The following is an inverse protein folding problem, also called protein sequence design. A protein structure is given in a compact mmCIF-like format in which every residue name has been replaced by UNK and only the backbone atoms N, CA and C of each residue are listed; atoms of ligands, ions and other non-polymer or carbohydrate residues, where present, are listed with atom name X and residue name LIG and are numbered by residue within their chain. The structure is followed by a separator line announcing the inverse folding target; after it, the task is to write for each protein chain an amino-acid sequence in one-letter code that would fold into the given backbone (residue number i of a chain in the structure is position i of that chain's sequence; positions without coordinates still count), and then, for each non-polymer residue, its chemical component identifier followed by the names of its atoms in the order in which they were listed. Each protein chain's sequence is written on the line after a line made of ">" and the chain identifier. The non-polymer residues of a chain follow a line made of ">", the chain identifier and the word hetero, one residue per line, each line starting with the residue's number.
data_IF_494569433537
#
_entry.id   IF_494569433537
#
_cell.length_a   1.000
_cell.length_b   1.000
_cell.length_c   1.000
_cell.angle_alpha   90.00
_cell.angle_beta   90.00
_cell.angle_gamma   90.00
#
_symmetry.space_group_name_H-M   'P 1'
#
loop_
_entity.id
_entity.type
_entity.pdbx_description
1 polymer ?
#
# COMPACT_ATOMS: atom_id res chain seq x y z
N UNK A 1 53.05 8.25 68.72
CA UNK A 1 53.71 8.07 67.34
C UNK A 1 52.25 8.32 66.54
N UNK A 2 52.49 9.30 65.72
CA UNK A 2 51.83 9.56 64.13
C UNK A 2 51.36 8.40 64.20
N UNK A 3 50.31 8.76 63.84
CA UNK A 3 49.51 8.39 61.74
C UNK A 3 47.99 8.85 61.90
N UNK A 4 47.66 9.91 61.68
CA UNK A 4 47.38 10.24 59.92
C UNK A 4 45.93 9.88 59.92
N UNK A 5 45.39 11.10 58.79
CA UNK A 5 43.73 11.16 59.08
C UNK A 5 42.88 10.18 57.45
N UNK A 6 41.70 9.89 58.36
CA UNK A 6 40.73 9.00 57.58
C UNK A 6 40.76 9.44 56.21
N UNK A 7 40.50 8.56 55.08
CA UNK A 7 39.67 8.88 53.69
C UNK A 7 39.02 9.24 53.61
N UNK A 8 38.05 10.39 52.57
CA UNK A 8 36.88 10.44 52.87
C UNK A 8 36.46 9.40 51.54
N UNK A 9 35.41 8.97 51.60
CA UNK A 9 34.79 7.95 50.51
C UNK A 9 34.46 8.41 49.42
N UNK A 10 35.10 8.15 48.32
CA UNK A 10 34.77 8.50 46.86
C UNK A 10 33.41 8.11 46.65
N UNK A 11 32.64 9.01 45.77
CA UNK A 11 31.25 9.21 45.06
C UNK A 11 31.13 7.78 44.17
N UNK A 12 29.98 7.34 44.18
CA UNK A 12 29.26 5.85 43.69
C UNK A 12 30.46 5.91 42.09
N UNK A 13 30.30 5.21 42.11
CA UNK A 13 30.72 4.18 40.47
C UNK A 13 29.41 4.11 39.85
N UNK A 14 29.01 5.29 38.60
CA UNK A 14 27.45 5.46 38.01
C UNK A 14 27.72 3.72 37.33
N UNK A 15 26.46 2.64 37.88
CA UNK A 15 26.52 1.58 36.88
C UNK A 15 25.80 1.83 35.55
N UNK A 16 26.97 1.06 35.28
CA UNK A 16 26.05 0.89 33.90
C UNK A 16 25.32 -0.02 34.02
N UNK A 17 23.84 0.86 33.45
CA UNK A 17 22.78 0.42 33.24
C UNK A 17 22.84 -0.20 31.71
N UNK A 18 23.31 -1.77 31.31
CA UNK A 18 23.37 -2.36 30.13
C UNK A 18 21.35 -2.31 29.75
N UNK A 19 21.28 -1.35 29.07
CA UNK A 19 19.32 -0.60 28.89
C UNK A 19 19.79 -2.67 27.16
N UNK A 20 18.85 -4.02 28.25
CA UNK A 20 18.79 -4.73 27.65
C UNK A 20 17.60 -4.66 26.47
N UNK A 21 17.62 -3.82 25.04
CA UNK A 21 16.90 -3.72 24.00
C UNK A 21 16.26 -5.25 24.16
N UNK A 22 14.87 -5.59 24.70
CA UNK A 22 14.10 -6.46 23.98
C UNK A 22 13.61 -5.76 22.70
N UNK A 23 14.23 -5.84 21.77
CA UNK A 23 14.22 -6.84 20.42
C UNK A 23 13.52 -7.54 20.63
N UNK A 24 12.85 -8.15 20.29
CA UNK A 24 12.11 -9.63 19.53
C UNK A 24 12.87 -10.07 18.87
N UNK A 25 13.69 -10.97 18.96
CA UNK A 25 14.08 -12.10 17.76
C UNK A 25 13.54 -12.03 16.85
N UNK A 26 13.37 -11.47 15.79
CA UNK A 26 13.41 -12.10 14.48
C UNK A 26 13.25 -13.30 13.80
N UNK A 27 12.50 -13.99 13.25
CA UNK A 27 12.13 -15.20 13.22
C UNK A 27 13.45 -15.92 12.72
N UNK A 28 14.16 -17.25 12.87
CA UNK A 28 15.06 -17.08 12.33
C UNK A 28 14.59 -17.96 10.88
N UNK A 29 14.97 -17.66 9.61
CA UNK A 29 14.41 -18.58 9.05
C UNK A 29 15.18 -19.63 8.79
N UNK A 30 15.17 -20.98 8.94
CA UNK A 30 15.21 -22.01 8.55
C UNK A 30 15.31 -22.83 7.25
N UNK A 31 16.08 -22.61 6.67
CA UNK A 31 16.18 -22.98 5.50
C UNK A 31 16.15 -24.16 5.15
N UNK A 32 14.67 -24.36 4.87
CA UNK A 32 14.65 -25.72 4.51
C UNK A 32 14.55 -26.15 2.63
N UNK A 33 15.37 -26.48 2.28
CA UNK A 33 15.28 -26.95 0.35
C UNK A 33 13.84 -27.07 0.31
N UNK A 34 13.71 -26.66 -0.50
CA UNK A 34 12.73 -27.72 -1.44
C UNK A 34 11.21 -26.53 -1.26
N UNK A 35 10.73 -25.65 -2.81
CA UNK A 35 9.84 -24.67 -2.28
C UNK A 35 9.91 -23.30 -2.00
N UNK A 36 10.81 -23.06 -2.92
CA UNK A 36 10.92 -21.29 -2.82
C UNK A 36 9.95 -20.81 -4.03
N UNK A 37 8.18 -21.17 -3.41
CA UNK A 37 7.56 -20.57 -4.15
C UNK A 37 7.54 -19.13 -3.47
N UNK A 38 7.70 -17.89 -4.67
CA UNK A 38 8.28 -16.49 -4.16
C UNK A 38 6.59 -16.26 -4.21
N UNK A 39 6.34 -16.16 -2.40
CA UNK A 39 4.70 -15.86 -2.52
C UNK A 39 4.41 -14.62 -2.73
N UNK A 40 4.41 -14.02 -4.15
CA UNK A 40 3.64 -12.91 -4.62
C UNK A 40 3.12 -12.42 -4.07
N UNK A 41 2.33 -10.41 -3.17
CA UNK A 41 1.80 -10.20 -3.14
C UNK A 41 0.59 -10.48 -3.52
N UNK A 42 -0.89 -10.96 -3.57
CA UNK A 42 -1.98 -11.29 -3.75
C UNK A 42 -2.55 -10.39 -4.32
N UNK A 43 -2.38 -11.18 -5.42
CA UNK A 43 -2.76 -10.34 -6.79
C UNK A 43 -4.04 -9.42 -6.40
N UNK A 44 -5.28 -9.83 -5.57
CA UNK A 44 -6.39 -8.98 -4.69
C UNK A 44 -5.48 -7.66 -4.19
N UNK A 45 -4.79 -7.50 -3.18
CA UNK A 45 -4.05 -6.44 -2.44
C UNK A 45 -3.41 -5.73 -3.41
N UNK A 46 -3.05 -6.06 -4.62
CA UNK A 46 -2.26 -5.04 -5.87
C UNK A 46 -3.50 -4.37 -6.25
N UNK A 47 -4.57 -5.07 -6.62
CA UNK A 47 -5.47 -4.38 -7.35
C UNK A 47 -6.51 -3.40 -6.33
N UNK A 48 -6.95 -3.91 -4.98
CA UNK A 48 -7.09 -3.36 -3.92
C UNK A 48 -6.51 -1.53 -4.01
N UNK A 49 -4.89 -1.75 -3.49
CA UNK A 49 -4.26 -1.04 -3.54
C UNK A 49 -3.81 0.59 -4.40
N UNK A 50 -4.14 -0.45 -5.59
CA UNK A 50 -4.58 0.83 -7.60
C UNK A 50 -5.80 1.27 -7.52
N UNK A 51 -6.87 0.80 -6.71
CA UNK A 51 -8.35 1.17 -6.83
C UNK A 51 -7.98 2.35 -5.71
N UNK A 52 -7.66 1.99 -4.50
CA UNK A 52 -7.50 3.12 -3.92
C UNK A 52 -6.66 4.22 -4.09
N UNK A 53 -5.44 4.40 -4.78
CA UNK A 53 -4.61 5.05 -5.57
C UNK A 53 -5.36 5.71 -6.22
N UNK A 54 -6.36 5.17 -7.12
CA UNK A 54 -6.99 5.88 -8.97
C UNK A 54 -7.91 6.65 -7.85
N UNK A 55 -8.91 6.11 -6.58
CA UNK A 55 -9.40 6.55 -6.07
C UNK A 55 -9.09 8.20 -5.56
N UNK A 56 -8.04 8.06 -4.47
CA UNK A 56 -7.75 8.74 -4.08
C UNK A 56 -7.66 10.62 -4.95
N UNK A 57 -6.87 10.05 -6.41
CA UNK A 57 -6.55 11.43 -6.95
C UNK A 57 -7.68 11.69 -7.37
N UNK A 58 -8.44 10.98 -8.24
CA UNK A 58 -9.75 11.06 -8.62
C UNK A 58 -10.40 12.64 -7.81
N UNK A 59 -10.68 12.03 -5.93
CA UNK A 59 -10.91 12.94 -5.07
C UNK A 59 -10.02 14.57 -5.41
N UNK A 60 -8.94 14.13 -5.34
CA UNK A 60 -8.34 15.50 -4.89
C UNK A 60 -8.40 16.42 -6.57
N UNK A 61 -8.66 15.61 -7.45
CA UNK A 61 -8.63 16.60 -8.70
C UNK A 61 -10.44 17.32 -8.61
N UNK A 62 -10.93 16.51 -8.28
CA UNK A 62 -12.09 16.92 -7.84
C UNK A 62 -12.28 18.02 -6.94
N UNK A 63 -11.48 17.61 -6.00
CA UNK A 63 -11.70 18.46 -4.80
C UNK A 63 -11.15 20.17 -5.25
N UNK A 64 -9.78 19.79 -6.09
CA UNK A 64 -9.19 20.93 -6.65
C UNK A 64 -9.95 21.84 -7.90
N UNK A 65 -11.11 20.93 -8.42
CA UNK A 65 -11.74 21.82 -9.15
C UNK A 65 -12.76 23.24 -8.61
N UNK A 66 -13.29 22.97 -7.48
CA UNK A 66 -13.71 24.17 -6.91
C UNK A 66 -12.54 25.34 -6.45
N UNK A 67 -11.52 25.63 -5.99
CA UNK A 67 -11.22 26.61 -5.89
C UNK A 67 -10.54 27.28 -7.46
N UNK A 68 -10.29 26.27 -8.57
CA UNK A 68 -10.30 26.55 -9.58
C UNK A 68 -11.31 27.52 -10.25
N UNK A 69 -12.47 26.97 -10.34
CA UNK A 69 -13.71 27.62 -10.70
C UNK A 69 -13.82 29.09 -9.62
N UNK A 70 -13.79 28.85 -8.01
CA UNK A 70 -13.59 30.59 -7.75
C UNK A 70 -12.14 31.25 -8.14
N UNK A 71 -11.62 30.74 -8.52
CA UNK A 71 -10.79 31.95 -8.79
C UNK A 71 -11.57 32.44 -10.27
N UNK A 72 -12.13 32.10 -11.08
CA UNK A 72 -12.96 32.92 -12.08
C UNK A 72 -13.59 34.44 -11.76
N UNK A 73 -13.92 34.36 -10.15
CA UNK A 73 -14.15 35.73 -9.72
C UNK A 73 -13.18 36.64 -9.78
N UNK A 74 -11.86 36.29 -9.32
CA UNK A 74 -10.51 36.69 -9.35
C UNK A 74 -10.42 37.27 -10.74
N UNK A 75 -10.40 36.40 -12.02
CA UNK A 75 -10.36 36.92 -13.45
C UNK A 75 -11.09 38.13 -14.04
N UNK A 76 -12.60 37.82 -13.51
CA UNK A 76 -13.77 39.45 -13.42
C UNK A 76 -13.21 40.57 -12.90
N UNK A 77 -12.86 40.15 -11.43
CA UNK A 77 -11.91 41.46 -11.06
C UNK A 77 -10.91 42.37 -11.33
N UNK A 78 -9.92 41.31 -11.93
CA UNK A 78 -8.49 41.93 -12.92
C UNK A 78 -9.08 42.29 -13.98
N UNK A 79 -10.06 42.40 -15.15
CA UNK A 79 -10.14 42.90 -16.26
C UNK A 79 -10.81 43.79 -16.17
N UNK A 80 -11.00 44.59 -15.33
CA UNK A 80 -11.49 46.30 -14.78
C UNK A 80 -12.49 46.29 -16.11
N UNK A 81 -13.99 45.61 -16.41
CA UNK A 81 -14.86 46.12 -17.39
C UNK A 81 -14.22 45.46 -19.21
N UNK A 82 -12.64 45.16 -19.37
CA UNK A 82 -12.85 45.16 -20.74
C UNK A 82 -13.24 43.15 -20.89
N UNK A 83 -14.64 43.66 -21.56
CA UNK A 83 -15.02 42.78 -22.22
C UNK A 83 -14.50 41.19 -22.87
N UNK A 84 -13.18 41.65 -23.58
CA UNK A 84 -12.41 40.71 -24.34
C UNK A 84 -11.28 40.05 -23.72
N UNK A 85 -11.13 40.97 -22.40
CA UNK A 85 -10.33 39.83 -21.52
C UNK A 85 -10.73 39.05 -20.47
N UNK A 86 -12.04 39.35 -20.05
CA UNK A 86 -13.34 38.77 -19.33
C UNK A 86 -13.67 37.52 -19.96
N UNK A 87 -13.72 37.69 -21.34
CA UNK A 87 -14.02 36.59 -22.05
C UNK A 87 -12.94 35.74 -22.43
N UNK A 88 -11.81 35.87 -22.89
CA UNK A 88 -10.73 35.26 -23.01
C UNK A 88 -10.08 34.38 -21.53
N UNK A 89 -10.13 34.96 -19.83
CA UNK A 89 -9.80 34.43 -19.22
C UNK A 89 -10.79 33.53 -18.69
N UNK A 90 -12.01 33.60 -18.82
CA UNK A 90 -13.00 32.68 -18.64
C UNK A 90 -13.11 31.40 -19.82
N UNK A 91 -13.15 31.81 -20.69
CA UNK A 91 -12.55 30.31 -21.47
C UNK A 91 -11.48 29.78 -21.22
N UNK A 92 -10.09 30.17 -20.59
CA UNK A 92 -8.99 29.57 -20.66
C UNK A 92 -9.56 28.65 -18.96
N UNK A 93 -10.75 29.47 -18.23
CA UNK A 93 -10.94 28.76 -17.07
C UNK A 93 -11.73 27.44 -17.38
N UNK A 94 -12.44 27.46 -18.38
CA UNK A 94 -13.71 26.43 -18.67
C UNK A 94 -13.06 25.58 -19.37
N UNK A 95 -11.27 25.85 -20.40
CA UNK A 95 -10.71 25.01 -20.82
C UNK A 95 -9.81 23.83 -19.43
N UNK A 96 -9.56 24.61 -18.56
CA UNK A 96 -9.33 23.93 -17.48
C UNK A 96 -10.11 23.19 -16.72
N UNK A 97 -10.88 23.32 -16.36
CA UNK A 97 -12.01 22.97 -15.89
C UNK A 97 -12.80 21.43 -16.69
N UNK A 98 -12.69 22.05 -17.81
CA UNK A 98 -12.81 20.39 -18.74
C UNK A 98 -11.69 19.43 -18.76
N UNK A 99 -10.72 20.70 -18.69
CA UNK A 99 -9.31 19.33 -19.22
C UNK A 99 -8.90 18.47 -17.67
N UNK A 100 -9.68 18.65 -16.67
CA UNK A 100 -9.44 18.36 -14.97
C UNK A 100 -10.81 17.39 -14.88
N UNK A 101 -11.83 17.52 -15.75
CA UNK A 101 -12.69 16.56 -15.64
C UNK A 101 -12.53 15.35 -16.99
N UNK A 102 -11.71 15.82 -18.09
CA UNK A 102 -11.09 15.00 -18.88
C UNK A 102 -9.94 13.73 -17.46
N UNK A 103 -9.16 14.30 -17.60
CA UNK A 103 -8.06 13.88 -16.57
C UNK A 103 -8.71 12.72 -15.58
N UNK A 104 -9.55 13.64 -14.80
CA UNK A 104 -10.27 12.84 -13.79
C UNK A 104 -11.16 11.55 -14.55
N UNK A 105 -12.03 11.51 -15.57
CA UNK A 105 -12.65 10.56 -16.24
C UNK A 105 -11.69 9.41 -16.93
N UNK A 106 -10.33 9.83 -17.43
CA UNK A 106 -9.18 9.11 -18.21
C UNK A 106 -8.56 8.33 -16.37
N UNK A 107 -7.98 8.94 -15.46
CA UNK A 107 -7.70 8.24 -14.08
C UNK A 107 -8.63 7.29 -13.85
N UNK A 108 -9.80 7.98 -13.55
CA UNK A 108 -10.54 6.90 -13.37
C UNK A 108 -10.98 5.84 -13.91
N UNK A 109 -10.82 5.37 -15.42
CA UNK A 109 -10.67 4.15 -16.24
C UNK A 109 -9.11 3.74 -16.43
N UNK A 110 -8.76 4.30 -15.13
CA UNK A 110 -7.05 3.28 -15.77
C UNK A 110 -7.03 2.40 -15.06
N UNK A 111 -6.43 1.38 -15.99
CA UNK A 111 -6.44 -0.16 -16.14
C UNK A 111 -4.91 -0.92 -15.63
N UNK A 112 -3.89 -0.08 -15.74
CA UNK A 112 -2.66 0.19 -15.08
C UNK A 112 -1.94 1.29 -14.63
N UNK A 113 -1.23 0.89 -13.58
CA UNK A 113 -0.23 1.72 -12.57
C UNK A 113 0.66 2.19 -13.56
N UNK A 114 1.42 2.16 -14.66
CA UNK A 114 1.92 3.06 -15.90
C UNK A 114 1.26 3.57 -16.17
N UNK A 115 0.36 3.32 -16.97
CA UNK A 115 -0.55 4.45 -17.70
C UNK A 115 -1.50 5.42 -16.73
N UNK A 116 -1.61 5.19 -15.56
CA UNK A 116 -1.86 6.11 -14.63
C UNK A 116 -0.83 7.08 -14.09
N UNK A 117 -0.21 6.69 -14.09
CA UNK A 117 1.59 7.72 -13.90
C UNK A 117 1.68 8.52 -15.13
N UNK A 118 2.04 8.29 -16.29
CA UNK A 118 2.14 8.60 -17.05
C UNK A 118 1.14 9.73 -17.59
N UNK A 119 -0.28 9.13 -17.64
CA UNK A 119 -1.08 10.31 -17.79
C UNK A 119 -1.07 11.52 -16.55
N UNK A 120 -0.89 11.18 -15.46
CA UNK A 120 -0.78 12.27 -14.38
C UNK A 120 0.22 13.20 -15.23
N UNK A 121 1.51 12.73 -14.88
CA UNK A 121 2.84 13.41 -15.27
C UNK A 121 2.40 14.43 -16.45
N UNK A 122 1.81 13.75 -17.77
CA UNK A 122 1.64 14.70 -18.72
C UNK A 122 0.58 16.17 -18.28
N UNK A 123 -0.58 15.26 -17.70
CA UNK A 123 -1.02 16.20 -16.98
C UNK A 123 -0.43 17.75 -15.95
N UNK A 124 0.50 17.04 -15.38
CA UNK A 124 1.03 17.86 -14.45
C UNK A 124 2.00 19.00 -15.37
N UNK A 125 2.56 18.03 -16.46
CA UNK A 125 3.26 19.56 -18.01
C UNK A 125 2.57 20.49 -18.00
N UNK A 126 1.69 19.78 -18.47
CA UNK A 126 0.06 20.40 -18.76
C UNK A 126 0.12 21.79 -18.01
N UNK A 127 -0.33 21.41 -16.63
CA UNK A 127 -0.24 22.25 -15.51
C UNK A 127 0.70 23.69 -15.64
N UNK A 128 2.17 23.24 -15.86
CA UNK A 128 3.22 24.34 -15.67
C UNK A 128 2.99 25.28 -16.87
N UNK A 129 2.55 24.85 -18.21
CA UNK A 129 2.15 25.59 -19.31
C UNK A 129 1.33 26.63 -19.16
N UNK A 130 0.12 25.68 -18.64
CA UNK A 130 -1.07 26.71 -18.36
C UNK A 130 -0.51 27.65 -17.39
N UNK A 131 0.17 27.56 -16.29
CA UNK A 131 0.70 28.46 -15.15
C UNK A 131 1.26 29.66 -16.17
N UNK A 132 2.29 29.40 -16.64
CA UNK A 132 3.57 30.27 -17.47
C UNK A 132 1.96 31.50 -18.46
N UNK A 133 1.53 30.42 -18.80
CA UNK A 133 0.06 31.26 -20.35
C UNK A 133 -0.29 32.28 -19.07
N UNK A 134 -1.21 31.81 -17.78
CA UNK A 134 -1.72 32.73 -17.28
C UNK A 134 -1.13 33.91 -16.43
N UNK A 135 0.31 33.75 -16.20
CA UNK A 135 1.42 34.65 -15.59
C UNK A 135 1.22 35.94 -16.86
N UNK A 136 0.87 35.96 -18.24
CA UNK A 136 1.38 36.45 -19.23
C UNK A 136 -0.31 37.47 -19.56
N UNK A 137 -1.40 37.05 -18.92
CA UNK A 137 -2.78 37.04 -18.95
C UNK A 137 -3.08 37.91 -17.92
N UNK A 138 -1.94 38.35 -16.79
CA UNK A 138 -2.32 38.89 -15.68
C UNK A 138 -1.30 40.52 -15.24
N UNK A 139 -2.01 40.97 -14.60
CA UNK A 139 -0.99 42.30 -14.53
C UNK A 139 0.20 41.89 -13.75
N UNK A 140 1.35 43.02 -14.62
CA UNK A 140 2.48 42.36 -13.89
C UNK A 140 3.03 43.21 -12.19
N UNK A 141 2.25 43.72 -11.54
CA UNK A 141 2.09 43.83 -10.14
C UNK A 141 1.67 42.60 -9.24
N UNK A 142 0.97 41.89 -9.83
CA UNK A 142 -0.26 40.92 -8.87
C UNK A 142 0.45 39.45 -8.61
N UNK A 143 0.71 38.89 -8.05
CA UNK A 143 1.62 37.43 -7.42
C UNK A 143 0.75 36.38 -6.87
N UNK A 144 -0.51 36.94 -7.32
CA UNK A 144 -1.45 35.73 -7.13
C UNK A 144 -1.17 34.01 -7.39
N UNK A 145 -0.80 34.39 -9.13
CA UNK A 145 -0.77 33.46 -9.49
C UNK A 145 0.70 32.12 -9.10
N UNK A 146 1.51 32.83 -8.70
CA UNK A 146 2.86 32.31 -7.70
C UNK A 146 2.15 31.61 -6.60
N UNK A 147 1.32 32.35 -5.97
CA UNK A 147 1.06 31.47 -4.77
C UNK A 147 0.19 30.25 -5.00
N UNK A 148 -0.83 30.15 -5.60
CA UNK A 148 -1.26 28.82 -6.60
C UNK A 148 -0.39 28.42 -6.79
N UNK A 149 0.45 28.12 -7.83
CA UNK A 149 1.69 27.76 -8.22
C UNK A 149 2.25 26.91 -7.18
N UNK A 150 2.91 27.52 -5.82
CA UNK A 150 3.63 26.71 -4.60
C UNK A 150 2.78 26.03 -4.07
N UNK A 151 1.13 26.30 -4.13
CA UNK A 151 -0.10 24.72 -3.34
C UNK A 151 -0.04 24.28 -4.20
N UNK A 152 0.35 24.28 -5.39
CA UNK A 152 0.30 23.09 -6.67
C UNK A 152 1.22 22.13 -6.33
N UNK A 153 2.21 22.90 -6.19
CA UNK A 153 3.62 22.47 -5.55
C UNK A 153 3.49 21.37 -4.61
N UNK A 154 2.87 21.99 -3.68
CA UNK A 154 2.84 21.00 -2.48
C UNK A 154 1.64 19.74 -2.80
N UNK A 155 0.79 20.13 -3.39
CA UNK A 155 -0.04 19.18 -3.99
C UNK A 155 0.43 17.90 -4.74
N UNK A 156 1.33 18.07 -5.69
CA UNK A 156 2.26 17.35 -6.65
C UNK A 156 2.57 16.01 -5.81
N UNK A 157 3.00 16.36 -4.53
CA UNK A 157 4.05 15.74 -3.71
C UNK A 157 2.89 14.67 -2.32
N UNK A 158 1.88 15.66 -2.04
CA UNK A 158 1.21 15.23 -0.81
C UNK A 158 0.01 14.29 -1.26
N UNK A 159 -0.78 15.18 -2.64
CA UNK A 159 -1.76 14.14 -3.03
C UNK A 159 -1.97 13.36 -3.82
N UNK A 160 -0.70 13.40 -4.72
CA UNK A 160 -1.04 12.23 -5.90
C UNK A 160 0.15 11.23 -5.51
N UNK A 161 -0.82 10.15 -6.13
CA UNK A 161 -0.17 8.85 -5.09
C UNK A 161 0.97 8.22 -6.15
N UNK A 162 2.04 8.70 -6.47
CA UNK A 162 2.83 8.77 -7.61
C UNK A 162 4.60 8.60 -7.02
N UNK A 163 5.58 8.00 -7.71
CA UNK A 163 7.36 7.83 -7.20
C UNK A 163 7.10 9.51 -6.82
N UNK A 164 8.37 9.41 -6.08
CA UNK A 164 8.50 10.58 -5.40
C UNK A 164 9.49 11.51 -6.49
N UNK A 165 10.03 11.02 -7.32
CA UNK A 165 11.12 11.49 -8.44
C UNK A 165 9.96 12.05 -9.65
N UNK A 166 8.77 11.28 -9.92
CA UNK A 166 8.72 11.35 -11.18
C UNK A 166 7.59 12.80 -10.88
N UNK A 167 7.22 12.71 -9.46
CA UNK A 167 6.48 14.11 -8.97
C UNK A 167 7.56 15.21 -8.80
N UNK A 168 8.82 15.05 -8.84
CA UNK A 168 9.63 16.18 -8.46
C UNK A 168 9.82 16.65 -9.60
N UNK A 169 10.21 16.38 -10.86
CA UNK A 169 10.20 16.90 -12.08
C UNK A 169 9.51 17.81 -12.60
N UNK A 170 7.88 18.03 -12.72
CA UNK A 170 7.08 18.61 -13.01
C UNK A 170 6.99 19.95 -11.55
N UNK A 171 7.58 19.69 -10.40
CA UNK A 171 7.49 20.59 -9.47
C UNK A 171 8.20 21.35 -9.38
N UNK A 172 9.66 20.78 -9.79
CA UNK A 172 10.51 21.76 -10.00
C UNK A 172 10.35 22.59 -10.69
N UNK A 173 9.55 21.95 -12.19
CA UNK A 173 9.57 22.89 -13.49
C UNK A 173 8.65 24.14 -13.15
N UNK A 174 7.54 23.43 -12.08
CA UNK A 174 6.08 24.81 -11.87
C UNK A 174 7.21 25.94 -11.09
N UNK A 175 8.47 25.42 -10.42
CA UNK A 175 8.94 26.47 -9.20
C UNK A 175 9.81 27.73 -10.19
N UNK A 176 10.61 26.48 -11.32
CA UNK A 176 11.55 27.29 -11.58
C UNK A 176 10.69 28.62 -12.50
N UNK A 177 9.65 28.17 -13.16
CA UNK A 177 8.77 28.95 -14.34
C UNK A 177 8.45 30.15 -13.01
N UNK A 178 7.41 29.73 -12.47
CA UNK A 178 6.82 30.61 -11.31
C UNK A 178 8.39 31.93 -11.09
N UNK A 179 9.71 31.08 -10.22
CA UNK A 179 10.34 32.10 -10.38
C UNK A 179 11.24 33.08 -11.10
N UNK A 180 11.06 32.31 -12.36
CA UNK A 180 11.58 32.82 -13.82
C UNK A 180 10.60 34.18 -14.25
N UNK A 181 9.50 34.15 -14.27
CA UNK A 181 8.17 35.00 -14.11
C UNK A 181 8.44 35.90 -13.18
N UNK A 182 8.25 35.83 -12.05
CA UNK A 182 8.98 36.85 -10.64
C UNK A 182 9.98 37.67 -11.32
N UNK A 183 11.13 36.77 -11.94
CA UNK A 183 12.36 37.70 -11.87
C UNK A 183 12.13 38.56 -13.56
N UNK A 184 11.43 38.36 -14.42
CA UNK A 184 11.63 38.73 -15.91
C UNK A 184 10.19 39.34 -16.16
N UNK A 185 9.13 39.35 -15.73
CA UNK A 185 8.01 39.94 -16.13
C UNK A 185 7.10 40.53 -15.03
N UNK A 186 7.28 40.46 -13.42
CA UNK A 186 6.75 41.12 -12.51
C UNK A 186 7.66 42.50 -12.28
N UNK A 187 7.21 43.98 -12.72
CA UNK A 187 8.21 45.07 -13.12
C UNK A 187 8.34 45.66 -11.28
N UNK A 188 7.10 44.84 -10.77
CA UNK A 188 7.31 45.84 -8.96
C UNK A 188 7.27 45.31 -7.78
N UNK A 189 8.29 44.02 -7.92
CA UNK A 189 8.66 43.12 -6.88
C UNK A 189 9.88 43.50 -6.04
N UNK A 190 9.11 44.11 -4.24
CA UNK A 190 9.86 44.01 -3.80
C UNK A 190 10.99 43.05 -3.30
N UNK A 191 12.63 43.11 -3.42
CA UNK A 191 13.61 42.26 -3.42
C UNK A 191 13.37 41.12 -2.08
N UNK A 192 12.74 41.51 -0.76
CA UNK A 192 11.77 40.56 0.29
C UNK A 192 11.07 40.10 -0.17
N UNK A 193 10.05 40.09 -1.03
CA UNK A 193 9.41 39.52 -1.27
C UNK A 193 9.50 38.42 -2.65
N UNK A 194 10.46 38.44 -3.23
CA UNK A 194 11.24 38.11 -4.28
C UNK A 194 11.81 36.57 -3.43
N UNK A 195 12.26 37.10 -2.79
CA UNK A 195 13.45 36.02 -1.62
C UNK A 195 13.00 35.35 -0.81
N UNK A 196 11.51 35.65 -0.25
CA UNK A 196 10.49 34.93 0.55
C UNK A 196 9.81 33.62 -0.38
N UNK A 197 9.65 34.37 -2.06
CA UNK A 197 8.43 33.08 -2.87
C UNK A 197 10.07 32.14 -3.35
N UNK A 198 11.38 32.29 -3.50
CA UNK A 198 12.38 31.27 -3.92
C UNK A 198 12.26 30.81 -2.48
N UNK A 199 12.36 30.98 -1.17
CA UNK A 199 12.61 29.95 -0.25
C UNK A 199 10.87 29.09 -0.14
N UNK A 200 10.11 29.96 -0.11
CA UNK A 200 8.86 29.21 -0.28
C UNK A 200 8.82 27.86 -1.17
N UNK A 201 9.42 28.00 -2.33
CA UNK A 201 9.37 27.09 -3.45
C UNK A 201 10.68 26.21 -2.71
N UNK A 202 11.33 26.42 -2.27
CA UNK A 202 12.72 25.65 -2.20
C UNK A 202 12.44 24.65 -1.24
N UNK A 203 11.76 25.03 0.32
CA UNK A 203 11.15 24.56 1.08
C UNK A 203 9.66 23.45 0.92
N UNK A 204 8.93 23.76 -0.82
CA UNK A 204 8.14 23.36 -0.88
C UNK A 204 8.57 22.15 -1.43
N UNK A 205 9.77 22.40 -2.19
CA UNK A 205 10.41 21.19 -3.23
C UNK A 205 11.03 20.07 -2.04
N UNK A 206 11.70 20.71 -1.42
CA UNK A 206 12.49 19.60 -0.02
C UNK A 206 11.42 19.09 0.57
N UNK A 207 10.74 19.91 1.11
CA UNK A 207 9.41 18.63 1.88
C UNK A 207 8.88 18.17 1.40
N UNK A 208 8.48 18.37 0.38
CA UNK A 208 7.43 17.54 -0.75
C UNK A 208 8.42 16.47 -0.90
N UNK A 209 9.58 16.76 -1.50
CA UNK A 209 10.62 15.30 -2.12
C UNK A 209 10.66 14.30 -1.05
N UNK A 210 11.22 14.61 0.60
CA UNK A 210 10.89 13.92 1.88
C UNK A 210 9.95 13.43 2.00
N UNK A 211 8.24 14.02 2.26
CA UNK A 211 7.05 13.21 2.41
C UNK A 211 7.10 12.48 1.17
N UNK A 212 7.08 12.40 -0.34
CA UNK A 212 7.14 11.56 -1.43
C UNK A 212 7.89 9.94 -1.12
N UNK A 213 9.19 10.46 -0.49
CA UNK A 213 9.80 9.54 -0.14
C UNK A 213 9.83 8.51 0.90
N UNK A 214 9.26 9.10 2.21
CA UNK A 214 8.79 8.28 3.30
C UNK A 214 7.60 7.56 2.97
N UNK A 215 6.58 7.99 2.13
CA UNK A 215 5.32 7.29 1.65
C UNK A 215 5.92 6.53 0.97
N UNK A 216 6.70 6.24 -0.06
CA UNK A 216 7.72 5.16 -0.56
C UNK A 216 8.00 4.21 -0.47
N UNK A 217 8.92 4.59 1.36
CA UNK A 217 9.49 3.61 1.89
C UNK A 217 8.79 3.01 2.67
N UNK A 218 7.36 3.69 3.22
CA UNK A 218 6.33 3.36 4.12
C UNK A 218 5.26 1.84 3.23
N UNK A 219 5.24 2.34 2.33
CA UNK A 219 4.31 1.50 1.18
C UNK A 219 5.24 0.31 0.51
N UNK A 220 6.93 0.82 0.76
CA UNK A 220 7.30 -0.97 0.95
C UNK A 220 7.76 -1.88 1.62
N UNK A 221 7.83 -1.19 3.05
CA UNK A 221 7.67 -1.92 4.13
C UNK A 221 6.54 -2.66 4.64
N UNK A 222 5.13 -2.46 4.23
CA UNK A 222 3.90 -2.64 4.20
C UNK A 222 4.32 -4.28 3.56
N UNK A 223 4.68 -3.92 1.98
CA UNK A 223 4.62 -4.80 0.94
C UNK A 223 5.73 -6.24 1.50
N UNK A 224 6.71 -5.75 2.29
CA UNK A 224 7.58 -6.38 3.52
C UNK A 224 6.98 -7.44 4.23
N UNK A 225 6.31 -6.67 5.09
CA UNK A 225 5.37 -7.13 6.11
C UNK A 225 4.51 -7.83 5.87
N UNK A 226 3.88 -7.65 4.35
CA UNK A 226 2.77 -8.84 4.44
C UNK A 226 3.38 -9.93 3.49
N UNK A 227 4.38 -9.81 2.65
CA UNK A 227 5.18 -11.21 2.21
C UNK A 227 5.66 -12.01 3.33
N UNK A 228 6.36 -11.14 4.13
CA UNK A 228 6.52 -12.39 5.85
C UNK A 228 5.37 -12.83 6.26
N UNK A 229 4.30 -11.99 6.70
CA UNK A 229 3.20 -12.75 7.62
C UNK A 229 2.60 -13.55 6.40
N UNK A 230 2.28 -13.67 4.66
CA UNK A 230 2.29 -15.03 3.96
C UNK A 230 2.84 -16.31 4.75
N UNK A 231 3.98 -15.88 4.24
CA UNK A 231 5.29 -16.72 4.47
C UNK A 231 4.94 -17.88 5.70
N UNK A 232 5.37 -17.13 6.81
CA UNK A 232 4.98 -17.52 7.98
C UNK A 232 3.57 -18.14 8.41
N UNK A 233 2.24 -17.63 7.68
CA UNK A 233 0.91 -18.44 7.64
C UNK A 233 0.90 -19.64 6.91
N UNK A 234 2.04 -19.85 5.67
CA UNK A 234 1.56 -20.94 4.63
C UNK A 234 2.49 -22.11 5.25
N UNK A 235 3.61 -21.63 6.07
CA UNK A 235 4.73 -22.50 6.88
C UNK A 235 3.96 -23.21 7.95
N UNK A 236 3.47 -22.30 8.46
CA UNK A 236 2.13 -22.84 10.04
C UNK A 236 1.49 -23.94 9.12
N UNK A 237 0.52 -23.60 8.34
CA UNK A 237 -0.53 -24.65 7.57
C UNK A 237 0.36 -25.63 7.06
N UNK A 238 1.52 -25.89 6.54
CA UNK A 238 1.75 -26.82 6.05
C UNK A 238 2.34 -27.75 7.76
N UNK A 239 2.94 -27.50 8.48
CA UNK A 239 3.30 -28.13 9.55
C UNK A 239 2.48 -28.51 9.88
N UNK A 240 1.28 -27.76 10.24
CA UNK A 240 -0.28 -28.48 10.91
C UNK A 240 -0.97 -29.40 9.67
N UNK A 241 -0.87 -29.34 8.92
CA UNK A 241 -0.86 -30.72 8.13
C UNK A 241 -0.27 -31.76 7.83
N UNK A 242 1.03 -31.48 8.20
CA UNK A 242 2.22 -32.72 8.17
C UNK A 242 1.89 -33.60 9.50
N UNK A 243 1.44 -32.53 10.56
CA UNK A 243 1.20 -33.18 12.22
C UNK A 243 0.16 -34.37 12.07
N UNK A 244 -1.13 -33.46 11.55
CA UNK A 244 -2.60 -34.41 11.38
C UNK A 244 -2.27 -35.47 10.24
N UNK A 245 -1.25 -35.42 9.23
CA UNK A 245 -0.89 -36.64 8.53
C UNK A 245 -0.25 -37.54 9.11
N UNK A 246 0.74 -37.25 10.20
CA UNK A 246 1.38 -38.14 10.98
C UNK A 246 0.92 -38.72 11.97
N UNK A 247 -0.88 -38.35 12.83
CA UNK A 247 -1.60 -38.35 13.54
C UNK A 247 -2.67 -39.48 12.94
N UNK A 248 -2.73 -39.49 11.47
CA UNK A 248 -3.80 -40.22 10.71
C UNK A 248 -3.20 -41.99 10.45
N UNK A 249 -1.79 -41.94 10.91
CA UNK A 249 -1.30 -43.42 10.98
C UNK A 249 -2.23 -43.75 12.29
N UNK A 250 -2.84 -44.86 12.20
CA UNK A 250 -3.45 -46.13 12.71
C UNK A 250 -2.53 -47.04 12.82
N UNK A 251 -2.15 -47.55 14.49
CA UNK A 251 -1.35 -48.80 14.22
C UNK A 251 -2.57 -49.89 14.32
N UNK A 252 -2.24 -50.83 13.40
CA UNK A 252 -3.27 -52.17 13.44
C UNK A 252 -2.27 -53.20 13.37
N UNK A 253 -2.64 -54.51 13.95
CA UNK A 253 -2.02 -55.28 14.24
C UNK A 253 -2.44 -56.24 12.80
N UNK A 254 -1.07 -56.69 12.37
CA UNK A 254 -0.90 -57.58 10.86
C UNK A 254 -1.89 -59.11 11.21
N UNK A 255 -1.90 -59.78 12.29
CA UNK A 255 -2.55 -60.98 12.40
C UNK A 255 -3.43 -61.18 13.09
N UNK A 256 -4.70 -59.99 13.87
CA UNK A 256 -6.10 -59.72 14.26
C UNK A 256 -6.56 -58.49 13.99
N UNK A 257 -6.01 -57.69 12.81
CA UNK A 257 -6.28 -56.36 12.28
C UNK A 257 -7.34 -55.76 13.45
N UNK A 258 -6.32 -55.97 14.89
CA UNK A 258 -7.68 -54.65 15.54
C UNK A 258 -6.15 -53.60 15.75
N UNK A 259 -6.80 -52.69 16.33
CA UNK A 259 -6.37 -51.00 16.29
C UNK A 259 -5.83 -50.87 17.53
N UNK A 260 -4.24 -50.54 17.52
CA UNK A 260 -4.20 -49.76 19.46
C UNK A 260 -4.08 -48.48 19.07
N UNK A 261 -5.27 -48.17 20.05
CA UNK A 261 -5.39 -47.19 20.72
C UNK A 261 -4.38 -45.79 21.80
N UNK A 262 -4.50 -44.76 21.89
CA UNK A 262 -3.56 -43.80 22.75
C UNK A 262 -3.40 -44.00 24.00
N UNK A 263 -4.76 -45.05 24.64
CA UNK A 263 -5.08 -44.96 26.21
C UNK A 263 -4.44 -46.89 26.39
N UNK A 264 -3.31 -47.44 26.04
CA UNK A 264 -2.89 -48.66 26.60
C UNK A 264 -3.61 -49.83 26.25
N UNK A 265 -4.43 -49.89 24.95
CA UNK A 265 -5.62 -51.19 24.68
C UNK A 265 -5.47 -51.35 23.18
N UNK A 266 -5.96 -52.48 22.96
CA UNK A 266 -6.27 -53.13 21.55
C UNK A 266 -7.59 -52.68 21.24
N UNK A 267 -8.05 -52.36 20.23
CA UNK A 267 -9.89 -52.65 20.36
C UNK A 267 -10.23 -53.12 18.49
N UNK A 268 -10.79 -53.09 18.24
CA UNK A 268 -11.59 -53.42 16.35
C UNK A 268 -11.93 -51.87 16.10
N UNK A 269 -11.34 -52.10 14.69
CA UNK A 269 -11.32 -51.20 14.06
C UNK A 269 -12.35 -49.81 13.87
N UNK A 270 -13.81 -50.85 14.05
CA UNK A 270 -14.69 -49.95 13.74
C UNK A 270 -15.49 -49.62 14.98
N UNK A 271 -15.16 -50.11 16.36
CA UNK A 271 -14.83 -49.13 17.89
C UNK A 271 -14.21 -48.30 17.52
N UNK A 272 -13.10 -48.62 17.23
CA UNK A 272 -11.79 -47.00 16.70
C UNK A 272 -12.04 -45.63 16.16
N UNK A 273 -13.12 -46.28 14.94
CA UNK A 273 -13.48 -45.15 14.34
C UNK A 273 -14.85 -44.39 14.80
N UNK A 274 -15.10 -45.48 15.22
CA UNK A 274 -16.88 -45.04 15.97
C UNK A 274 -17.02 -44.13 17.10
N UNK A 275 -15.73 -44.28 17.72
CA UNK A 275 -15.53 -43.29 18.85
C UNK A 275 -14.47 -42.09 18.37
N UNK A 276 -14.30 -41.98 17.44
CA UNK A 276 -13.76 -40.69 17.04
C UNK A 276 -14.23 -39.97 15.91
N UNK A 277 -15.11 -40.69 15.18
CA UNK A 277 -15.91 -40.15 13.85
C UNK A 277 -17.41 -40.23 14.27
N UNK A 278 -18.43 -39.52 13.52
CA UNK A 278 -19.48 -39.73 14.23
C UNK A 278 -20.16 -40.83 13.20
N UNK A 279 -19.61 -42.10 13.08
CA UNK A 279 -20.23 -43.00 11.84
C UNK A 279 -20.78 -44.29 12.78
N UNK A 280 -21.67 -44.79 12.16
CA UNK A 280 -22.19 -46.38 12.50
C UNK A 280 -22.03 -47.41 11.43
N UNK A 281 -21.50 -48.16 11.95
CA UNK A 281 -20.82 -49.31 11.29
C UNK A 281 -22.18 -50.35 10.81
N UNK A 282 -22.53 -50.93 9.70
CA UNK A 282 -23.50 -51.63 9.60
C UNK A 282 -22.66 -53.34 9.34
N UNK A 283 -23.28 -54.31 9.44
CA UNK A 283 -22.54 -55.72 9.66
C UNK A 283 -23.18 -55.91 8.10
N UNK A 284 -22.44 -56.26 7.56
CA UNK A 284 -22.53 -56.81 5.58
C UNK A 284 -21.56 -58.25 5.78
N UNK A 285 -22.21 -58.84 5.21
CA UNK A 285 -21.10 -60.14 4.59
C UNK A 285 -21.15 -59.96 3.16
N UNK A 286 -19.71 -59.48 2.55
CA UNK A 286 -18.95 -59.08 0.87
C UNK A 286 -19.71 -61.04 0.43
N UNK A 287 -19.28 -60.47 -0.56
CA UNK A 287 -20.11 -61.94 -1.64
C UNK A 287 -19.33 -63.44 -1.52
N UNK A 288 -18.02 -63.31 -1.42
CA UNK A 288 -16.67 -64.07 -1.22
C UNK A 288 -17.28 -64.92 -0.15
N UNK A 289 -17.13 -64.18 1.08
CA UNK A 289 -17.42 -64.81 2.78
C UNK A 289 -19.18 -65.38 2.33
N UNK A 290 -20.17 -64.89 1.52
CA UNK A 290 -21.35 -65.72 1.45
C UNK A 290 -21.34 -66.67 0.70
N UNK A 291 -20.81 -66.41 -0.16
CA UNK A 291 -20.00 -67.95 -0.41
C UNK A 291 -19.46 -69.21 0.00
N UNK A 292 -18.55 -68.62 0.55
CA UNK A 292 -17.62 -69.42 1.31
C UNK A 292 -18.22 -70.31 2.29
N UNK A 293 -19.18 -69.61 3.11
CA UNK A 293 -19.96 -69.99 4.83
C UNK A 293 -21.50 -70.85 4.39
N UNK A 294 -21.92 -69.85 3.29
CA UNK A 294 -23.27 -70.87 2.66
C UNK A 294 -23.71 -71.54 1.80
N UNK A 295 -22.63 -71.13 0.55
CA UNK A 295 -22.71 -72.37 -0.55
C UNK A 295 -23.54 -71.30 -1.81
N UNK A 296 -23.92 -70.35 -1.19
CA UNK A 296 -25.20 -70.03 -1.68
C UNK A 296 -24.73 -69.28 -3.17
N UNK A 297 -25.23 -69.48 -4.40
CA UNK A 297 -25.54 -68.81 -5.19
C UNK A 297 -26.67 -67.95 -5.57
N UNK A 298 -25.99 -66.18 -5.25
CA UNK A 298 -27.35 -65.46 -5.73
C UNK A 298 -27.39 -64.80 -6.86
N UNK A 299 -28.88 -65.48 -7.08
CA UNK A 299 -28.83 -64.84 -8.56
C UNK A 299 -29.08 -63.28 -8.67
N UNK A 300 -28.18 -63.11 -10.20
CA UNK A 300 -27.88 -61.55 -10.00
C UNK A 300 -29.42 -60.85 -10.31
N UNK A 301 -29.49 -59.79 -9.67
CA UNK A 301 -30.38 -58.77 -9.96
C UNK A 301 -31.46 -57.56 -8.88
N UNK A 302 -31.49 -57.99 -8.10
CA UNK A 302 -32.42 -57.64 -6.68
C UNK A 302 -31.81 -56.68 -5.84
N UNK A 303 -30.63 -56.21 -5.57
CA UNK A 303 -30.36 -55.73 -4.04
C UNK A 303 -28.92 -54.47 -4.96
N UNK A 304 -30.06 -53.45 -5.65
CA UNK A 304 -29.53 -52.22 -5.80
C UNK A 304 -30.72 -51.33 -5.70
N UNK A 305 -31.54 -50.69 -4.43
CA UNK A 305 -32.28 -49.82 -4.37
C UNK A 305 -31.93 -48.81 -3.10
#
# INVERSE_FOLDING_TARGET
>A
MESSPRPIPSAPRRARTSGESTALPGPRLARSSGETGAYALPEELAQRRFARQRQQAVTVIVALALPIAAFGINDVLFAQGDLQRIALMLLARAFTLGAMGWLGYRLARADSPTRFERTLFLAMIGAVILGVFTHFNRPRDSTVVSRFELLSVVGYYIALPMRAWLSAVPAIAMSLASVSMALWWHKNLSAPDLISLIICFALANVLGFLIGRQREEAEQEEELAWRALTSVNANLRKTVAELRALRAVVPVCPSCRKVRGSNEGWQQLEAYVAAREDITFSPILCPDCLQREFGAVLPNDELIG
#
